data_IF_255659608528
#
_entry.id   IF_255659608528
#
_cell.length_a   1.000
_cell.length_b   1.000
_cell.length_c   1.000
_cell.angle_alpha   90.00
_cell.angle_beta   90.00
_cell.angle_gamma   90.00
#
_symmetry.space_group_name_H-M   'P 1'
#
loop_
_entity.id
_entity.type
_entity.pdbx_description
1 polymer ?
#
# COMPACT_ATOMS: atom_id res chain seq x y z
N UNK A 1 -15.79 2.14 28.92
CA UNK A 1 -15.26 2.64 27.92
C UNK A 1 -16.12 1.83 27.03
N UNK A 2 -17.46 2.18 26.43
CA UNK A 2 -17.85 1.34 25.38
C UNK A 2 -17.09 1.39 23.68
N UNK A 3 -16.92 0.81 23.20
CA UNK A 3 -15.64 0.37 21.76
C UNK A 3 -17.25 1.03 20.76
N UNK A 4 -17.13 1.91 20.29
CA UNK A 4 -18.06 2.30 19.07
C UNK A 4 -18.22 1.25 18.14
N UNK A 5 -19.32 0.88 17.43
CA UNK A 5 -19.25 -0.10 16.66
C UNK A 5 -18.87 0.58 15.29
N UNK A 6 -18.88 -0.52 14.14
CA UNK A 6 -18.09 -0.11 12.75
C UNK A 6 -19.00 0.99 12.50
N UNK A 7 -20.07 0.87 12.22
CA UNK A 7 -21.09 1.73 11.62
C UNK A 7 -20.93 2.97 12.20
N UNK A 8 -21.03 2.95 13.54
CA UNK A 8 -20.70 4.74 14.27
C UNK A 8 -19.56 5.31 13.97
N UNK A 9 -18.30 4.35 13.48
CA UNK A 9 -17.16 4.60 12.98
C UNK A 9 -16.97 5.47 11.49
N UNK A 10 -17.77 4.29 10.88
CA UNK A 10 -18.31 5.20 9.55
C UNK A 10 -18.90 6.40 9.68
N UNK A 11 -19.90 6.23 10.50
CA UNK A 11 -21.16 7.80 10.87
C UNK A 11 -20.61 8.81 10.91
N UNK A 12 -19.67 8.86 12.24
CA UNK A 12 -18.43 9.61 12.60
C UNK A 12 -17.50 10.58 11.55
N UNK A 13 -16.66 9.81 11.14
CA UNK A 13 -15.83 10.04 9.89
C UNK A 13 -16.82 10.53 8.48
N UNK A 14 -18.33 10.10 8.19
CA UNK A 14 -18.71 10.88 7.24
C UNK A 14 -19.75 12.38 7.41
N UNK A 15 -19.82 12.38 9.02
CA UNK A 15 -20.35 13.75 9.69
C UNK A 15 -19.19 14.53 9.65
N UNK A 16 -18.19 14.41 9.73
CA UNK A 16 -16.87 15.21 10.39
C UNK A 16 -16.22 15.72 8.54
N UNK A 17 -16.48 15.02 7.22
CA UNK A 17 -16.17 15.14 6.09
C UNK A 17 -17.31 16.30 5.88
N UNK A 18 -18.43 15.91 5.75
CA UNK A 18 -19.68 16.97 5.80
C UNK A 18 -19.31 18.17 5.95
N UNK A 19 -19.04 18.37 7.51
CA UNK A 19 -18.65 19.47 8.12
C UNK A 19 -17.52 20.60 7.17
N UNK A 20 -16.58 19.46 6.80
CA UNK A 20 -15.16 20.14 6.34
C UNK A 20 -15.35 20.73 4.70
N UNK A 21 -16.19 20.35 4.25
CA UNK A 21 -16.57 20.58 2.79
C UNK A 21 -18.18 21.84 3.06
N UNK A 22 -18.71 21.92 4.02
CA UNK A 22 -19.24 23.08 4.04
C UNK A 22 -18.52 24.48 4.90
N UNK A 23 -17.94 24.17 5.11
CA UNK A 23 -16.80 25.20 5.57
C UNK A 23 -16.07 25.58 4.71
N UNK A 24 -15.63 24.48 3.64
CA UNK A 24 -14.82 24.74 2.36
C UNK A 24 -15.84 25.76 1.05
N UNK A 25 -16.75 25.06 0.90
CA UNK A 25 -18.23 25.72 0.57
C UNK A 25 -18.46 27.66 0.79
N UNK A 26 -18.19 27.90 2.31
CA UNK A 26 -18.42 28.90 2.73
C UNK A 26 -17.51 29.69 2.74
N UNK A 27 -16.02 29.85 2.51
CA UNK A 27 -14.97 30.17 2.50
C UNK A 27 -14.65 30.62 0.77
N UNK A 28 -15.55 29.80 -0.31
CA UNK A 28 -15.15 29.64 -1.52
C UNK A 28 -15.93 31.59 -2.28
N UNK A 29 -16.87 31.61 -1.35
CA UNK A 29 -17.77 32.52 -1.95
C UNK A 29 -17.66 34.67 -1.52
N UNK A 30 -16.33 34.37 -1.21
CA UNK A 30 -15.77 36.10 -1.22
C UNK A 30 -14.48 36.59 -2.02
N UNK A 31 -14.49 35.80 -3.08
CA UNK A 31 -13.31 36.04 -4.28
C UNK A 31 -13.08 36.22 -5.49
N UNK A 32 -13.76 37.37 -5.35
CA UNK A 32 -13.96 38.19 -7.22
C UNK A 32 -12.17 38.41 -7.48
N UNK A 33 -10.98 37.75 -7.78
CA UNK A 33 -9.86 37.87 -8.39
C UNK A 33 -9.76 36.76 -9.65
N UNK A 34 -8.85 36.59 -10.65
CA UNK A 34 -8.45 35.61 -10.81
C UNK A 34 -7.32 35.00 -11.19
N UNK A 35 -7.17 34.26 -9.90
CA UNK A 35 -5.61 33.94 -9.41
C UNK A 35 -4.93 33.22 -10.67
N UNK A 36 -4.36 33.77 -11.21
CA UNK A 36 -3.61 32.72 -11.62
C UNK A 36 -2.12 32.21 -10.70
N UNK A 37 -2.74 31.18 -10.19
CA UNK A 37 -1.53 30.06 -9.23
C UNK A 37 -1.15 29.59 -9.95
N UNK A 38 0.05 29.15 -9.35
CA UNK A 38 1.13 28.52 -9.81
C UNK A 38 1.41 27.20 -10.53
N UNK A 39 -0.24 26.63 -10.91
CA UNK A 39 -0.73 25.73 -11.16
C UNK A 39 -0.46 25.29 -13.06
N UNK A 40 -1.10 26.95 -13.08
CA UNK A 40 -0.98 26.93 -15.13
C UNK A 40 0.10 26.38 -15.36
N UNK A 41 1.72 26.00 -15.07
CA UNK A 41 2.55 25.98 -16.08
C UNK A 41 3.00 24.50 -16.16
N UNK A 42 2.15 23.60 -15.99
CA UNK A 42 2.32 22.16 -15.56
C UNK A 42 1.25 21.60 -17.14
N UNK A 43 1.32 22.36 -18.28
CA UNK A 43 0.93 21.73 -19.14
C UNK A 43 2.22 21.69 -20.55
N UNK A 44 3.20 21.54 -20.21
CA UNK A 44 4.42 21.35 -20.96
C UNK A 44 5.35 20.04 -20.33
N UNK A 45 4.46 18.60 -19.51
CA UNK A 45 5.50 17.24 -19.38
C UNK A 45 4.30 16.55 -20.22
N UNK A 46 4.10 16.44 -21.36
CA UNK A 46 3.36 15.51 -22.49
C UNK A 46 4.62 14.95 -23.08
N UNK A 47 5.78 14.34 -22.09
CA UNK A 47 6.44 13.09 -22.27
C UNK A 47 5.68 11.89 -23.32
N UNK A 48 5.88 12.56 -24.49
CA UNK A 48 5.64 11.02 -25.30
C UNK A 48 6.25 10.08 -24.86
N UNK A 49 5.40 9.22 -24.07
CA UNK A 49 5.83 7.58 -22.89
C UNK A 49 5.75 6.72 -23.98
N UNK A 50 6.97 6.66 -24.68
CA UNK A 50 7.15 5.70 -26.02
C UNK A 50 6.81 4.33 -25.02
N UNK A 51 5.88 3.57 -25.34
CA UNK A 51 4.42 2.80 -25.10
C UNK A 51 5.63 1.27 -25.22
N UNK A 52 6.13 1.63 -26.14
CA UNK A 52 7.05 0.28 -26.35
C UNK A 52 8.28 -0.48 -25.46
N UNK A 53 8.12 0.32 -24.18
CA UNK A 53 9.22 0.17 -23.40
C UNK A 53 8.74 -0.59 -22.51
N UNK A 54 9.13 -1.91 -22.74
CA UNK A 54 8.41 -3.21 -21.69
C UNK A 54 8.40 -3.06 -20.31
N UNK A 55 8.95 -1.83 -19.56
CA UNK A 55 8.88 -1.85 -18.29
C UNK A 55 8.33 -0.78 -17.92
N UNK A 56 7.22 -0.20 -18.26
CA UNK A 56 6.17 0.73 -17.72
C UNK A 56 4.75 -1.11 -17.77
N UNK A 57 4.62 -1.13 -16.09
CA UNK A 57 3.37 -1.85 -15.94
C UNK A 57 2.49 -0.84 -15.14
N UNK A 58 1.10 -1.19 -16.33
CA UNK A 58 -0.39 -0.56 -15.61
C UNK A 58 -0.65 -1.81 -14.50
N UNK A 59 -1.04 -1.28 -13.52
CA UNK A 59 -2.04 -1.86 -12.88
C UNK A 59 -3.50 -1.21 -12.80
N UNK A 60 -4.35 -2.01 -12.23
CA UNK A 60 -5.59 -0.95 -11.91
C UNK A 60 -5.95 -0.76 -10.52
N UNK A 61 -5.81 0.59 -9.82
CA UNK A 61 -6.54 0.31 -8.75
C UNK A 61 -7.93 0.58 -8.49
N UNK A 62 -7.94 -0.39 -7.36
CA UNK A 62 -9.23 -0.37 -7.02
C UNK A 62 -9.80 0.34 -5.57
N UNK A 63 -10.64 0.31 -5.33
CA UNK A 63 -11.68 1.08 -4.07
C UNK A 63 -11.44 2.34 -4.42
N UNK A 64 -12.26 3.57 -3.32
CA UNK A 64 -12.95 4.74 -3.03
C UNK A 64 -11.83 6.22 -1.79
N UNK A 65 -12.16 7.39 -2.11
CA UNK A 65 -11.69 7.58 -1.00
C UNK A 65 -13.09 7.93 -0.04
N UNK A 66 -13.89 7.15 -0.50
CA UNK A 66 -15.23 7.20 0.28
C UNK A 66 -16.13 5.87 0.02
N UNK A 67 -16.05 4.96 1.53
CA UNK A 67 -16.14 4.89 2.40
C UNK A 67 -14.09 5.23 2.94
N UNK A 68 -14.12 3.69 1.94
CA UNK A 68 -12.63 3.84 2.70
C UNK A 68 -11.06 4.29 3.10
N UNK A 69 -11.56 5.68 2.58
CA UNK A 69 -10.10 6.57 2.50
C UNK A 69 -9.01 6.12 1.53
N UNK A 70 -8.94 4.96 0.95
CA UNK A 70 -7.98 4.66 0.02
C UNK A 70 -8.05 3.65 -1.08
N UNK A 71 -6.71 3.75 -1.87
CA UNK A 71 -6.85 2.88 -3.05
C UNK A 71 -5.96 1.82 -3.25
N UNK A 72 -6.24 0.57 -3.68
CA UNK A 72 -5.65 -0.42 -3.20
C UNK A 72 -5.43 -1.26 -4.50
N UNK A 73 -4.18 -1.99 -5.16
CA UNK A 73 -3.82 -3.06 -6.10
C UNK A 73 -3.89 -4.40 -5.77
N UNK A 74 -4.26 -4.82 -6.54
CA UNK A 74 -3.92 -6.56 -6.34
C UNK A 74 -2.37 -6.98 -6.99
N UNK A 75 -1.76 -7.60 -6.13
CA UNK A 75 -0.52 -7.74 -6.63
C UNK A 75 -0.40 -9.78 -6.38
N UNK A 76 0.65 -10.52 -7.16
CA UNK A 76 1.04 -11.41 -6.90
C UNK A 76 2.37 -11.68 -6.54
N UNK A 77 2.56 -12.35 -5.32
CA UNK A 77 4.04 -12.22 -4.81
C UNK A 77 4.35 -14.13 -4.55
N UNK A 78 5.71 -13.86 -5.19
CA UNK A 78 6.25 -15.75 -4.91
C UNK A 78 5.95 -16.85 -6.34
N UNK A 79 5.94 -17.80 -6.25
CA UNK A 79 5.92 -19.14 -7.36
C UNK A 79 5.71 -20.15 -6.63
N UNK A 80 4.73 -20.67 -7.27
CA UNK A 80 3.50 -19.62 -7.42
C UNK A 80 3.03 -18.78 -6.88
N UNK A 81 2.20 -17.64 -7.68
CA UNK A 81 2.13 -16.39 -7.21
C UNK A 81 0.71 -16.67 -5.92
N UNK A 82 1.30 -15.90 -4.71
CA UNK A 82 -0.24 -15.83 -3.98
C UNK A 82 -0.56 -14.30 -3.75
N UNK A 83 -1.68 -14.29 -3.73
CA UNK A 83 -2.65 -12.77 -4.56
C UNK A 83 -3.06 -11.97 -2.90
N UNK A 84 -2.65 -10.56 -3.18
CA UNK A 84 -2.31 -9.81 -2.03
C UNK A 84 -3.03 -8.41 -2.63
N UNK A 85 -4.45 -8.04 -1.42
CA UNK A 85 -4.48 -7.00 -1.91
C UNK A 85 -3.84 -5.65 -1.05
N UNK A 86 -3.47 -4.83 -1.49
CA UNK A 86 -2.25 -3.78 -0.84
C UNK A 86 -2.94 -2.50 -1.25
N UNK A 87 -2.61 -1.65 0.26
CA UNK A 87 -3.06 0.50 0.09
C UNK A 87 -1.90 0.49 -0.74
N UNK A 88 -2.27 1.34 -1.57
CA UNK A 88 -1.52 2.26 -2.28
C UNK A 88 -1.00 3.83 -1.83
N UNK A 89 0.29 3.88 -1.72
CA UNK A 89 0.58 4.98 -0.71
C UNK A 89 1.72 5.19 -1.46
N UNK A 90 1.08 6.54 -1.77
CA UNK A 90 2.88 7.63 -2.30
C UNK A 90 3.73 7.89 -0.89
N UNK A 91 3.48 7.67 -0.29
CA UNK A 91 4.18 7.94 1.30
C UNK A 91 5.03 6.58 1.33
N UNK A 92 4.91 5.84 0.85
CA UNK A 92 5.44 4.56 1.40
C UNK A 92 6.63 4.67 0.36
N UNK A 93 7.81 3.58 0.83
CA UNK A 93 8.87 3.60 -0.38
C UNK A 93 9.12 2.00 0.19
N UNK A 94 8.02 0.88 0.28
CA UNK A 94 8.67 -0.47 0.53
C UNK A 94 7.18 -1.46 0.28
N UNK A 95 6.78 -1.83 -0.48
CA UNK A 95 5.61 -2.93 -0.28
C UNK A 95 5.95 -3.84 0.65
N UNK A 96 4.74 -3.98 1.93
CA UNK A 96 5.16 -4.87 3.05
C UNK A 96 3.81 -5.82 2.87
N UNK A 97 3.56 -6.70 3.26
CA UNK A 97 2.76 -8.33 2.91
C UNK A 97 3.02 -8.79 4.53
N UNK A 98 1.59 -9.30 5.50
CA UNK A 98 1.90 -10.42 6.85
C UNK A 98 2.62 -11.53 6.18
N UNK A 99 3.48 -12.29 6.23
CA UNK A 99 3.83 -13.28 6.29
C UNK A 99 3.74 -14.47 7.52
N UNK A 100 3.36 -15.69 6.97
CA UNK A 100 3.30 -16.60 7.80
C UNK A 100 4.29 -16.66 9.11
N UNK A 101 3.71 -16.91 10.32
CA UNK A 101 4.66 -16.86 12.15
C UNK A 101 4.47 -15.54 11.92
N UNK A 102 3.95 -13.98 11.57
CA UNK A 102 3.37 -13.19 12.60
C UNK A 102 2.46 -13.37 13.77
N UNK A 103 2.86 -13.08 14.42
CA UNK A 103 2.29 -12.97 15.75
C UNK A 103 1.16 -12.09 16.38
N UNK A 104 1.55 -11.24 15.81
CA UNK A 104 0.40 -9.86 16.19
C UNK A 104 0.14 -8.87 15.07
N UNK A 105 -0.05 -9.57 13.81
CA UNK A 105 -0.69 -9.07 12.97
C UNK A 105 -2.19 -9.36 12.65
N UNK A 106 -3.27 -8.32 12.07
CA UNK A 106 -4.53 -8.35 12.20
C UNK A 106 -4.96 -9.46 11.27
N UNK A 107 -6.48 -9.45 11.28
CA UNK A 107 -7.40 -10.10 9.99
C UNK A 107 -7.45 -9.60 8.39
N UNK A 108 -6.58 -9.71 7.59
CA UNK A 108 -6.67 -9.57 6.73
C UNK A 108 -7.79 -10.28 5.46
N UNK A 109 -7.89 -9.04 4.32
CA UNK A 109 -8.06 -10.34 3.14
C UNK A 109 -7.78 -11.27 2.78
N UNK A 110 -7.26 -11.69 2.44
CA UNK A 110 -6.31 -12.75 1.83
C UNK A 110 -5.21 -13.41 3.35
N UNK A 111 -4.96 -14.95 2.86
CA UNK A 111 -4.51 -15.37 3.89
C UNK A 111 -2.85 -14.52 4.33
N UNK A 112 -1.81 -15.19 5.16
CA UNK A 112 -0.35 -14.25 4.79
C UNK A 112 0.53 -15.62 4.24
N UNK A 113 1.21 -14.55 3.52
CA UNK A 113 2.25 -15.02 2.71
C UNK A 113 2.82 -16.21 3.10
N UNK A 114 2.68 -17.42 2.62
CA UNK A 114 3.47 -18.64 3.18
C UNK A 114 4.95 -18.74 2.22
N UNK A 115 6.37 -18.16 2.83
CA UNK A 115 7.44 -18.55 2.34
C UNK A 115 7.87 -19.94 1.94
N UNK A 116 7.85 -21.09 2.46
CA UNK A 116 7.79 -22.52 2.18
C UNK A 116 7.17 -23.06 0.33
N UNK A 117 6.11 -21.80 0.31
CA UNK A 117 5.12 -21.66 -1.03
C UNK A 117 5.94 -21.58 -2.32
N UNK A 118 6.81 -20.53 -2.05
CA UNK A 118 7.57 -20.11 -2.92
C UNK A 118 8.89 -20.33 -3.23
N UNK A 119 9.05 -21.16 -4.51
CA UNK A 119 10.40 -21.66 -5.15
C UNK A 119 10.90 -20.37 -5.26
N UNK A 120 11.04 -19.40 -5.59
CA UNK A 120 11.67 -17.94 -5.83
C UNK A 120 12.26 -17.21 -4.50
N UNK A 121 11.51 -17.37 -3.51
CA UNK A 121 12.12 -16.72 -2.46
C UNK A 121 13.21 -17.06 -1.64
N UNK A 122 13.74 -15.82 -1.60
CA UNK A 122 15.12 -15.23 -0.98
C UNK A 122 15.06 -14.60 0.19
N UNK A 123 15.89 -14.64 1.38
CA UNK A 123 15.90 -14.18 2.26
C UNK A 123 17.22 -13.90 2.82
N UNK A 124 17.81 -13.43 3.91
CA UNK A 124 19.22 -12.69 4.33
C UNK A 124 20.26 -11.71 4.06
N UNK A 125 20.35 -11.24 4.91
CA UNK A 125 21.21 -9.60 4.38
C UNK A 125 22.30 -9.44 3.74
N UNK A 126 22.59 -10.89 2.68
CA UNK A 126 23.76 -10.59 1.90
C UNK A 126 22.67 -11.01 0.42
N UNK A 127 21.48 -11.33 0.39
CA UNK A 127 20.78 -11.17 -0.86
C UNK A 127 19.86 -9.98 -0.76
N UNK A 128 20.36 -9.01 0.71
CA UNK A 128 19.24 -8.19 0.43
C UNK A 128 20.22 -6.83 -0.17
N UNK A 129 20.23 -6.16 -1.53
CA UNK A 129 20.92 -4.75 -1.40
C UNK A 129 20.56 -3.91 -0.98
N UNK A 130 21.57 -3.42 -0.12
CA UNK A 130 21.52 -1.87 0.49
C UNK A 130 20.95 -2.18 2.08
N UNK A 131 20.74 -3.74 2.64
CA UNK A 131 20.38 -3.97 3.39
C UNK A 131 20.82 -2.96 4.78
N UNK A 132 19.86 -1.97 5.91
CA UNK A 132 20.42 -1.40 6.61
C UNK A 132 20.91 -1.98 7.93
N UNK A 133 19.73 -2.93 7.99
CA UNK A 133 19.71 -3.50 9.52
C UNK A 133 19.91 -5.16 9.38
N UNK A 134 20.30 -5.52 10.05
CA UNK A 134 20.68 -7.19 9.83
C UNK A 134 20.34 -7.61 11.70
N UNK A 135 19.87 -8.57 11.84
CA UNK A 135 19.57 -9.14 13.05
C UNK A 135 19.71 -10.42 12.59
N UNK A 136 21.09 -11.48 12.89
CA UNK A 136 21.54 -12.64 12.57
C UNK A 136 21.83 -12.71 10.80
N UNK A 137 21.30 -13.36 10.44
CA UNK A 137 21.21 -13.48 8.79
C UNK A 137 19.98 -12.85 8.32
N UNK A 138 18.82 -12.25 9.15
CA UNK A 138 17.86 -12.02 8.11
C UNK A 138 17.66 -9.80 8.34
N UNK A 139 17.91 -9.23 7.35
CA UNK A 139 17.67 -7.92 6.58
C UNK A 139 16.13 -7.36 7.31
N UNK A 140 16.30 -6.71 8.56
CA UNK A 140 15.22 -6.07 9.46
C UNK A 140 14.57 -5.07 9.06
N UNK A 141 13.62 -4.79 8.64
CA UNK A 141 12.88 -3.11 8.66
C UNK A 141 11.71 -3.18 10.12
N UNK A 142 11.83 -1.61 10.50
CA UNK A 142 10.20 -0.96 11.35
C UNK A 142 10.16 0.32 10.56
N UNK A 143 8.85 0.41 10.32
CA UNK A 143 8.81 1.63 9.87
C UNK A 143 7.34 2.08 10.62
N UNK A 144 7.21 3.33 10.88
CA UNK A 144 6.22 3.97 11.66
C UNK A 144 5.49 4.87 11.12
N UNK A 145 4.14 5.02 10.93
CA UNK A 145 3.29 6.14 10.12
C UNK A 145 3.03 7.49 11.04
N UNK A 146 2.77 8.26 10.03
CA UNK A 146 2.38 9.83 11.32
C UNK A 146 1.18 9.32 12.19
N UNK A 147 0.05 8.88 11.44
CA UNK A 147 -1.05 8.53 12.52
C UNK A 147 -0.94 7.63 13.55
N UNK A 148 0.51 7.09 13.94
CA UNK A 148 0.43 6.45 14.95
C UNK A 148 0.85 5.14 14.63
N UNK A 149 0.85 4.12 13.41
CA UNK A 149 0.49 2.93 13.62
C UNK A 149 2.15 2.33 13.08
N UNK A 150 2.41 1.29 12.97
CA UNK A 150 3.82 0.87 13.07
C UNK A 150 3.71 -0.69 12.02
N UNK A 151 4.32 -0.71 11.06
CA UNK A 151 4.96 -2.33 10.35
C UNK A 151 6.41 -2.61 10.75
N UNK A 152 6.45 -3.94 11.22
CA UNK A 152 8.19 -4.48 10.82
C UNK A 152 8.00 -5.60 10.93
N UNK A 153 9.69 -6.44 10.46
CA UNK A 153 9.83 -7.82 10.00
C UNK A 153 11.06 -7.48 9.21
N UNK A 154 11.08 -8.95 8.51
CA UNK A 154 12.26 -8.76 7.55
C UNK A 154 11.80 -8.54 6.03
N UNK A 155 12.73 -7.78 5.20
CA UNK A 155 13.09 -7.74 3.93
C UNK A 155 13.37 -8.94 3.36
N UNK A 156 12.97 -9.28 2.44
CA UNK A 156 13.02 -10.09 1.76
C UNK A 156 12.45 -9.99 0.15
N UNK A 157 12.84 -11.03 -0.69
CA UNK A 157 13.31 -11.03 -2.41
C UNK A 157 12.10 -11.94 -2.88
N UNK A 158 11.37 -11.81 -3.75
CA UNK A 158 10.43 -12.98 -4.49
C UNK A 158 10.34 -12.12 -5.86
N UNK A 159 9.67 -13.31 -6.55
CA UNK A 159 8.84 -12.62 -7.62
C UNK A 159 7.87 -11.55 -7.50
N UNK A 160 7.86 -10.60 -7.96
CA UNK A 160 6.24 -9.81 -7.70
C UNK A 160 5.50 -9.13 -9.01
N UNK A 161 4.68 -9.54 -9.62
CA UNK A 161 3.84 -8.79 -10.60
C UNK A 161 2.34 -8.39 -10.03
N UNK A 162 1.88 -6.95 -10.40
CA UNK A 162 1.16 -6.23 -10.07
C UNK A 162 -0.54 -6.96 -10.83
N UNK A 163 -1.86 -6.99 -10.60
CA UNK A 163 -2.56 -7.76 -11.81
C UNK A 163 -3.10 -6.37 -12.13
N UNK A 164 -3.17 -6.46 -13.77
CA UNK A 164 -4.33 -5.67 -14.53
C UNK A 164 -5.78 -6.01 -14.00
N UNK A 165 -6.46 -4.97 -14.37
CA UNK A 165 -8.08 -4.91 -14.13
C UNK A 165 -8.85 -6.14 -14.77
N UNK A 166 -9.54 -7.12 -14.16
CA UNK A 166 -10.18 -8.26 -14.98
C UNK A 166 -9.49 -9.12 -15.22
N UNK A 167 -7.97 -9.30 -14.91
CA UNK A 167 -7.03 -10.45 -15.01
C UNK A 167 -7.14 -11.04 -13.80
N UNK A 168 -6.92 -12.86 -13.53
CA UNK A 168 -6.22 -13.44 -12.13
C UNK A 168 -5.10 -14.11 -12.66
N UNK A 169 -4.42 -13.15 -13.81
CA UNK A 169 -2.88 -13.90 -14.18
C UNK A 169 -2.30 -12.84 -14.50
N UNK A 170 -1.38 -12.90 -13.94
CA UNK A 170 -0.05 -11.50 -13.89
C UNK A 170 0.52 -11.52 -15.68
N UNK A 171 0.61 -10.57 -16.23
CA UNK A 171 1.57 -10.83 -17.77
C UNK A 171 2.61 -9.81 -17.63
N UNK A 172 2.92 -9.53 -16.31
CA UNK A 172 4.69 -9.81 -16.33
C UNK A 172 4.72 -9.91 -14.81
N UNK A 173 5.86 -10.43 -14.49
CA UNK A 173 6.80 -10.58 -13.31
C UNK A 173 8.06 -10.14 -13.16
N UNK A 174 8.43 -9.06 -11.79
CA UNK A 174 9.84 -8.96 -11.74
C UNK A 174 10.50 -9.41 -10.05
N UNK A 175 11.86 -9.52 -10.00
CA UNK A 175 12.27 -9.70 -8.96
C UNK A 175 12.14 -8.32 -8.49
N UNK A 176 11.21 -8.37 -6.90
CA UNK A 176 10.88 -7.85 -6.18
C UNK A 176 11.70 -7.78 -4.58
N UNK A 177 11.66 -6.85 -3.97
CA UNK A 177 12.37 -6.89 -2.82
C UNK A 177 10.94 -6.08 -1.94
N UNK A 178 10.55 -6.85 -0.70
CA UNK A 178 9.61 -6.45 0.08
C UNK A 178 9.56 -6.70 1.41
N UNK A 179 9.12 -6.01 2.27
CA UNK A 179 8.65 -6.40 3.82
C UNK A 179 7.69 -7.62 3.94
N UNK A 180 8.59 -8.22 4.97
CA UNK A 180 7.56 -9.24 5.38
C UNK A 180 7.35 -8.99 6.50
N UNK A 181 5.95 -8.88 6.61
CA UNK A 181 5.16 -8.13 8.31
C UNK A 181 5.19 -9.29 9.45
N UNK A 182 6.00 -9.41 10.56
CA UNK A 182 5.93 -10.04 11.08
C UNK A 182 5.22 -8.83 12.72
N UNK A 183 5.02 -8.04 12.74
CA UNK A 183 4.52 -7.30 13.59
C UNK A 183 3.58 -6.32 13.21
N UNK A 184 2.44 -5.66 13.81
CA UNK A 184 1.59 -4.72 13.35
C UNK A 184 1.23 -3.87 14.47
N UNK A 185 0.79 -2.85 14.32
CA UNK A 185 -0.30 -1.47 15.55
C UNK A 185 -0.85 -0.93 15.00
N UNK A 186 -1.40 -0.25 15.43
CA UNK A 186 -2.57 0.82 15.27
C UNK A 186 -3.60 0.11 13.96
N UNK A 187 -3.59 1.02 13.22
CA UNK A 187 -4.71 0.65 11.86
C UNK A 187 -4.17 -0.44 11.15
N UNK A 188 -3.29 -0.80 10.88
CA UNK A 188 -2.98 -2.22 10.47
C UNK A 188 -3.27 -3.18 10.78
N UNK A 189 -3.73 -3.46 11.82
CA UNK A 189 -4.10 -4.18 12.70
C UNK A 189 -5.65 -4.61 11.98
N UNK A 190 -6.47 -3.80 11.84
CA UNK A 190 -8.08 -3.10 12.12
C UNK A 190 -8.18 -3.05 10.11
N UNK A 191 -7.37 -3.16 9.31
CA UNK A 191 -7.69 -2.67 8.15
C UNK A 191 -8.19 -4.41 7.46
N UNK A 192 -9.00 -4.22 6.40
CA UNK A 192 -8.89 -5.09 5.37
C UNK A 192 -7.98 -5.45 4.86
N UNK A 193 -7.04 -4.76 4.17
CA UNK A 193 -6.39 -4.80 2.86
C UNK A 193 -5.30 -5.53 3.74
N UNK A 194 -4.06 -5.71 2.83
CA UNK A 194 -3.45 -7.16 3.69
C UNK A 194 -1.96 -6.48 3.67
N UNK A 195 -1.94 -5.52 3.14
CA UNK A 195 -0.48 -4.19 3.43
C UNK A 195 -0.49 -3.20 2.70
N UNK A 196 0.70 -2.61 2.56
CA UNK A 196 0.96 -1.24 1.83
C UNK A 196 1.87 -1.28 0.62
N UNK A 197 1.64 -0.35 0.13
CA UNK A 197 2.81 -0.42 -1.54
C UNK A 197 2.82 1.24 -1.27
#
# INVERSE_FOLDING_TARGET
>A
MEIMGEDEVIEYHRRRRLAALEEEMLEGTNSSAPMAGPYAQRRALQGHVDMSDKTIQEGQLEGNTMPLGYYYARVHVGTPGQIFTVIVDTGSSLLAIPCRGCNKCGKHMNPYFEQSKSSTYSEGCKEIPKCQSCSGNQCTYKTHFVEGSSIGGYVVKDQVAALMAGSSTPQFTAEGIFGCQMSETGLFKSQMADGIM
#
